data_IF_755251273958
#
_entry.id   IF_755251273958
#
_cell.length_a   1.000
_cell.length_b   1.000
_cell.length_c   1.000
_cell.angle_alpha   90.00
_cell.angle_beta   90.00
_cell.angle_gamma   90.00
#
_symmetry.space_group_name_H-M   'P 1'
#
loop_
_entity.id
_entity.type
_entity.pdbx_description
1 polymer ?
#
# COMPACT_ATOMS: atom_id res chain seq x y z
N UNK A 1 13.62 -1.74 -29.62
CA UNK A 1 13.23 -3.29 -30.12
C UNK A 1 12.16 -3.86 -29.73
N UNK A 2 11.86 -4.56 -30.75
CA UNK A 2 10.12 -5.21 -30.36
C UNK A 2 10.70 -6.74 -30.01
N UNK A 3 9.24 -7.15 -29.21
CA UNK A 3 9.41 -8.53 -28.52
C UNK A 3 9.84 -9.85 -29.73
N UNK A 4 10.14 -9.31 -30.49
CA UNK A 4 10.79 -10.33 -31.90
C UNK A 4 12.27 -10.09 -31.93
N UNK A 5 12.75 -9.03 -31.64
CA UNK A 5 13.95 -8.66 -31.98
C UNK A 5 14.31 -7.65 -33.08
N UNK A 6 13.20 -6.57 -33.53
CA UNK A 6 13.00 -5.78 -34.88
C UNK A 6 12.99 -4.64 -34.18
N UNK A 7 14.30 -3.90 -34.53
CA UNK A 7 14.45 -2.56 -34.54
C UNK A 7 13.40 -1.62 -35.55
N UNK A 8 12.81 -0.39 -34.70
CA UNK A 8 11.90 0.44 -35.43
C UNK A 8 12.20 1.54 -34.72
N UNK A 9 12.38 2.59 -36.19
CA UNK A 9 13.02 3.87 -36.18
C UNK A 9 12.18 4.83 -35.93
N UNK A 10 10.78 4.56 -36.54
CA UNK A 10 9.61 5.41 -36.35
C UNK A 10 9.30 5.88 -35.51
N UNK A 11 9.04 7.61 -35.03
CA UNK A 11 9.03 7.99 -33.42
C UNK A 11 7.43 7.55 -33.24
N UNK A 12 6.53 7.61 -33.99
CA UNK A 12 5.18 6.68 -33.19
C UNK A 12 5.23 5.10 -32.79
N UNK A 13 6.38 4.54 -32.93
CA UNK A 13 6.51 3.28 -33.15
C UNK A 13 7.29 3.03 -31.75
N UNK A 14 8.05 4.12 -31.04
CA UNK A 14 8.30 4.21 -29.80
C UNK A 14 8.07 3.64 -28.77
N UNK A 15 6.83 4.73 -28.67
CA UNK A 15 5.98 5.13 -27.43
C UNK A 15 5.50 3.79 -27.43
N UNK A 16 4.64 3.07 -28.33
CA UNK A 16 4.04 1.82 -27.83
C UNK A 16 4.66 0.58 -27.64
N UNK A 17 5.81 0.58 -27.85
CA UNK A 17 7.17 -0.42 -27.80
C UNK A 17 7.30 0.11 -26.10
N UNK A 18 7.86 1.36 -25.63
CA UNK A 18 7.71 1.44 -24.21
C UNK A 18 6.66 1.07 -23.40
N UNK A 19 5.09 1.44 -23.95
CA UNK A 19 4.10 1.21 -23.25
C UNK A 19 3.99 -0.21 -22.96
N UNK A 20 4.05 -1.10 -24.36
CA UNK A 20 4.05 -2.37 -24.28
C UNK A 20 5.00 -2.76 -23.22
N UNK A 21 6.20 -2.64 -23.17
CA UNK A 21 7.36 -3.74 -22.34
C UNK A 21 6.65 -3.32 -21.02
N UNK A 22 6.72 -1.85 -20.58
CA UNK A 22 6.60 -1.18 -18.97
C UNK A 22 4.85 -2.10 -18.51
N UNK A 23 3.81 -2.41 -19.30
CA UNK A 23 2.87 -2.95 -19.53
C UNK A 23 3.38 -4.45 -18.78
N UNK A 24 4.08 -5.22 -19.71
CA UNK A 24 4.21 -6.42 -19.70
C UNK A 24 5.36 -6.77 -18.39
N UNK A 25 6.19 -6.04 -18.15
CA UNK A 25 7.05 -5.75 -17.12
C UNK A 25 6.49 -5.58 -15.56
N UNK A 26 5.66 -4.86 -15.44
CA UNK A 26 4.53 -4.34 -14.07
C UNK A 26 3.15 -5.29 -14.16
N UNK A 27 2.42 -6.39 -15.08
CA UNK A 27 2.02 -7.29 -15.00
C UNK A 27 2.61 -8.60 -14.33
N UNK A 28 1.53 -8.90 -13.05
CA UNK A 28 2.28 -9.92 -12.37
C UNK A 28 2.02 -10.89 -12.58
N UNK A 29 3.00 -11.91 -13.29
CA UNK A 29 3.18 -13.03 -13.24
C UNK A 29 2.66 -14.11 -11.89
N UNK A 30 1.02 -14.81 -12.48
CA UNK A 30 0.53 -15.39 -11.28
C UNK A 30 1.86 -16.98 -11.11
N UNK A 31 2.89 -16.69 -10.39
CA UNK A 31 4.06 -17.80 -9.79
C UNK A 31 3.22 -17.51 -8.26
N UNK A 32 2.34 -18.92 -8.21
CA UNK A 32 1.63 -19.43 -7.03
C UNK A 32 2.72 -20.39 -5.97
N UNK A 33 3.76 -20.23 -6.38
CA UNK A 33 5.17 -20.87 -5.61
C UNK A 33 6.00 -20.36 -4.87
N UNK A 34 5.34 -19.46 -3.62
CA UNK A 34 6.17 -18.80 -2.92
C UNK A 34 6.70 -20.02 -1.83
N UNK A 35 5.84 -21.24 -1.81
CA UNK A 35 6.56 -21.98 -0.50
C UNK A 35 8.01 -22.51 -0.81
N UNK A 36 8.34 -22.57 -1.92
CA UNK A 36 9.71 -22.81 -2.32
C UNK A 36 10.78 -21.63 -1.82
N UNK A 37 10.40 -20.40 -2.22
CA UNK A 37 10.70 -19.18 -1.85
C UNK A 37 10.93 -18.80 -0.12
N UNK A 38 10.20 -19.15 0.57
CA UNK A 38 9.58 -19.26 2.14
C UNK A 38 9.95 -20.78 2.63
N UNK A 39 10.63 -21.26 2.23
CA UNK A 39 11.56 -22.87 3.12
C UNK A 39 12.44 -21.97 3.72
N UNK A 40 13.00 -22.90 4.41
CA UNK A 40 13.72 -22.46 5.80
C UNK A 40 13.67 -20.88 6.63
N UNK A 41 12.55 -19.97 6.27
CA UNK A 41 11.88 -18.92 7.21
C UNK A 41 11.25 -19.94 8.21
N UNK A 42 11.43 -19.40 9.62
CA UNK A 42 10.47 -19.52 10.69
C UNK A 42 9.37 -18.26 10.76
N UNK A 43 8.33 -18.75 11.07
CA UNK A 43 7.33 -18.27 11.50
C UNK A 43 7.63 -16.79 12.53
N UNK A 44 7.66 -15.45 12.20
CA UNK A 44 7.85 -14.74 13.78
C UNK A 44 7.02 -13.78 13.90
N UNK A 45 5.64 -13.85 13.56
CA UNK A 45 4.73 -13.78 14.02
C UNK A 45 3.81 -15.60 14.57
N UNK A 46 3.48 -14.52 16.02
CA UNK A 46 2.68 -15.99 16.57
C UNK A 46 1.29 -16.02 15.98
N UNK A 47 0.64 -17.26 16.09
CA UNK A 47 -1.23 -17.03 15.84
C UNK A 47 -1.53 -15.73 16.89
N UNK A 48 -0.87 -16.05 18.03
CA UNK A 48 -1.72 -14.80 18.69
C UNK A 48 -1.58 -13.19 18.58
N UNK A 49 -0.27 -13.28 17.78
CA UNK A 49 -0.08 -11.75 17.33
C UNK A 49 -1.17 -11.57 15.93
N UNK A 50 -1.16 -13.10 14.52
CA UNK A 50 -1.81 -12.92 13.48
C UNK A 50 -3.17 -12.41 13.64
N UNK A 51 -3.71 -13.12 15.16
CA UNK A 51 -5.35 -12.89 15.29
C UNK A 51 -5.61 -11.42 15.77
N UNK A 52 -4.67 -10.84 16.56
CA UNK A 52 -4.21 -9.45 16.81
C UNK A 52 -4.37 -8.51 15.43
N UNK A 53 -3.25 -8.77 14.87
CA UNK A 53 -3.35 -7.74 13.65
C UNK A 53 -4.50 -7.81 12.03
N UNK A 54 -5.22 -9.00 12.50
CA UNK A 54 -6.23 -9.54 11.49
C UNK A 54 -7.69 -9.01 12.20
N UNK A 55 -7.68 -8.75 13.23
CA UNK A 55 -9.10 -8.36 13.88
C UNK A 55 -9.46 -7.14 13.39
N UNK A 56 -10.60 -6.70 13.69
CA UNK A 56 -11.48 -5.76 13.12
C UNK A 56 -10.62 -4.75 14.44
N UNK A 57 -10.83 -3.42 13.47
CA UNK A 57 -10.63 -2.52 14.13
C UNK A 57 -11.57 -1.55 14.63
N UNK A 58 -11.04 -1.57 16.21
CA UNK A 58 -11.97 -0.79 16.99
C UNK A 58 -11.94 0.74 16.65
N UNK A 59 -13.12 1.52 17.23
CA UNK A 59 -13.12 2.94 17.33
C UNK A 59 -12.04 2.97 18.55
N UNK A 60 -12.03 2.55 19.41
CA UNK A 60 -11.09 2.90 20.74
C UNK A 60 -9.07 3.17 20.26
N UNK A 61 -9.26 2.05 19.47
CA UNK A 61 -7.69 1.97 18.97
C UNK A 61 -7.39 2.94 17.68
N UNK A 62 -8.38 3.62 17.18
CA UNK A 62 -8.56 4.90 16.54
C UNK A 62 -8.55 6.29 17.25
N UNK A 63 -9.20 6.07 18.54
CA UNK A 63 -9.41 6.69 19.06
C UNK A 63 -8.39 7.68 20.07
N UNK A 64 -7.64 6.98 20.78
CA UNK A 64 -6.95 6.79 21.54
C UNK A 64 -5.68 7.67 20.93
N UNK A 65 -5.22 7.43 19.58
CA UNK A 65 -4.38 8.06 18.65
C UNK A 65 -4.72 9.30 18.59
N UNK A 66 -6.04 9.07 18.23
CA UNK A 66 -6.16 10.69 17.52
C UNK A 66 -6.00 11.81 18.59
N UNK A 67 -6.68 11.33 19.95
CA UNK A 67 -6.35 11.83 20.77
C UNK A 67 -4.97 12.23 21.92
N UNK A 68 -4.32 11.32 21.79
CA UNK A 68 -2.89 11.83 21.78
C UNK A 68 -1.32 12.14 20.98
N UNK A 69 -2.18 12.48 19.77
CA UNK A 69 -1.63 13.44 19.04
C UNK A 69 -1.61 15.03 19.70
N UNK A 70 -0.67 15.85 19.70
CA UNK A 70 -0.35 16.98 19.84
C UNK A 70 -1.30 17.93 18.70
N UNK A 71 -2.77 18.70 18.79
CA UNK A 71 -3.31 19.18 18.03
C UNK A 71 -2.85 20.23 17.10
N UNK A 72 -2.14 20.73 17.43
CA UNK A 72 -1.19 21.99 16.62
C UNK A 72 -0.25 21.31 15.55
N UNK A 73 0.00 20.18 15.81
CA UNK A 73 0.95 19.48 14.95
C UNK A 73 0.70 19.88 12.95
N UNK A 74 1.63 19.61 12.65
CA UNK A 74 1.38 20.05 11.04
C UNK A 74 0.59 19.51 10.28
N UNK A 75 -0.12 19.49 9.80
CA UNK A 75 -1.13 19.00 8.66
C UNK A 75 -1.16 17.73 8.21
N UNK A 76 -1.94 16.41 8.08
CA UNK A 76 -1.29 15.55 6.97
C UNK A 76 -1.94 16.51 5.23
N UNK A 77 -1.50 15.44 4.47
CA UNK A 77 -1.85 15.73 3.24
C UNK A 77 -3.72 16.15 3.08
N UNK A 78 -4.63 16.07 3.39
CA UNK A 78 -5.69 16.56 4.20
C UNK A 78 -5.69 17.95 4.63
N UNK A 79 -4.76 18.60 4.69
CA UNK A 79 -4.59 19.91 5.15
C UNK A 79 -5.16 19.90 6.97
N UNK A 80 -5.49 19.10 7.68
CA UNK A 80 -6.52 19.05 8.94
C UNK A 80 -5.34 18.64 10.11
N UNK A 81 -5.59 19.54 11.14
CA UNK A 81 -4.47 19.39 11.94
C UNK A 81 -5.47 18.28 13.22
N UNK A 82 -4.51 17.86 14.22
CA UNK A 82 -4.93 17.00 15.73
C UNK A 82 -6.51 18.05 15.78
N UNK A 83 -6.57 18.76 16.55
CA UNK A 83 -7.71 19.97 16.67
C UNK A 83 -8.49 19.21 16.14
N UNK A 84 -8.52 19.22 14.46
CA UNK A 84 -10.43 18.98 13.81
C UNK A 84 -10.48 18.29 14.44
N UNK A 85 -9.59 16.84 13.99
CA UNK A 85 -10.42 15.25 14.47
C UNK A 85 -10.40 15.19 16.10
N UNK A 86 -9.44 15.77 17.26
CA UNK A 86 -10.21 15.79 18.22
C UNK A 86 -11.91 16.81 18.65
N UNK A 87 -12.13 17.88 17.90
CA UNK A 87 -12.66 18.54 18.26
C UNK A 87 -14.17 17.95 17.09
N UNK A 88 -13.83 17.99 16.48
CA UNK A 88 -15.10 16.93 15.23
C UNK A 88 -15.33 15.57 16.00
N UNK A 89 -15.03 14.92 16.60
CA UNK A 89 -14.73 13.43 16.82
C UNK A 89 -16.46 13.02 16.89
N UNK A 90 -17.23 13.34 17.40
CA UNK A 90 -18.32 13.31 17.39
C UNK A 90 -19.49 12.91 15.69
N UNK A 91 -18.98 13.18 14.54
CA UNK A 91 -18.99 13.25 13.74
C UNK A 91 -18.32 12.33 12.02
N UNK A 92 -16.82 12.58 13.32
CA UNK A 92 -15.80 11.86 12.27
C UNK A 92 -15.15 10.84 12.63
N UNK A 93 -15.51 10.33 13.76
CA UNK A 93 -15.28 9.16 14.26
C UNK A 93 -16.07 8.06 14.91
N UNK A 94 -17.23 8.17 13.96
CA UNK A 94 -17.99 7.01 14.18
C UNK A 94 -17.60 5.84 12.71
#
# INVERSE_FOLDING_TARGET
>A
MNENGVERFEDGSKGDIAVKYFQKLFTATNTRHYDELLTGLLPRVSSDMNRRLTAIVTREEIRRPAFDIDGSSAPGADGMTGTFYQKYWSVVGD
#
